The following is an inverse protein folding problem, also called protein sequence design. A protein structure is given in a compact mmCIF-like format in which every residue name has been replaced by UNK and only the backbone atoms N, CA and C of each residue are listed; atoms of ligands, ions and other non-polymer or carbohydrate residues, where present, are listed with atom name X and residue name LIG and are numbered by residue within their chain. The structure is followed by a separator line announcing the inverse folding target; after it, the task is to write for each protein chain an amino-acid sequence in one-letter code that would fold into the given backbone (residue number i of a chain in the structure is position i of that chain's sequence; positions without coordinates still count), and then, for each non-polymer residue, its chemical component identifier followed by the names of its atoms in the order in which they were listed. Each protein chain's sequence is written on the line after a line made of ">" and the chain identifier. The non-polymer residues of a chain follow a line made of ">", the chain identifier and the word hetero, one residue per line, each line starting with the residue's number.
data_IF_692136523317
#
_entry.id   IF_692136523317
#
_cell.length_a   1.000
_cell.length_b   1.000
_cell.length_c   1.000
_cell.angle_alpha   90.00
_cell.angle_beta   90.00
_cell.angle_gamma   90.00
#
_symmetry.space_group_name_H-M   'P 1'
#
loop_
_entity.id
_entity.type
_entity.pdbx_description
1 polymer ?
#
# COMPACT_ATOMS: atom_id res chain seq x y z
N UNK A 1 33.83 24.86 -26.68
CA UNK A 1 32.58 23.97 -26.37
C UNK A 1 32.38 23.03 -26.40
N UNK A 2 32.55 22.18 -25.92
CA UNK A 2 31.97 22.07 -24.58
C UNK A 2 31.43 20.24 -24.68
N UNK A 3 32.26 19.52 -23.95
CA UNK A 3 32.05 17.79 -24.87
C UNK A 3 30.73 17.28 -24.10
N UNK A 4 29.38 16.99 -24.39
CA UNK A 4 29.32 15.81 -23.99
C UNK A 4 30.32 14.70 -23.26
N UNK A 5 29.71 14.56 -22.20
CA UNK A 5 30.09 12.96 -21.46
C UNK A 5 28.49 12.33 -21.54
N UNK A 6 28.50 11.40 -22.27
CA UNK A 6 27.48 10.26 -22.05
C UNK A 6 28.03 9.35 -21.40
N UNK A 7 27.17 9.44 -20.02
CA UNK A 7 27.80 8.33 -18.96
C UNK A 7 26.87 9.15 -17.77
N UNK A 8 25.72 9.05 -17.67
CA UNK A 8 24.85 8.88 -16.24
C UNK A 8 23.82 7.86 -16.59
N UNK A 9 24.01 6.88 -15.30
CA UNK A 9 24.06 5.37 -15.63
C UNK A 9 22.33 5.22 -15.98
N UNK A 10 22.12 4.50 -17.14
CA UNK A 10 20.82 3.50 -17.17
C UNK A 10 20.24 3.29 -15.78
N UNK A 11 19.39 3.98 -14.61
CA UNK A 11 18.62 3.26 -13.94
C UNK A 11 17.25 2.25 -14.28
N UNK A 12 18.34 0.95 -14.84
CA UNK A 12 17.15 -0.28 -15.60
C UNK A 12 16.85 -0.40 -13.83
N UNK A 13 15.66 -0.42 -13.40
CA UNK A 13 14.81 -0.70 -12.93
C UNK A 13 14.45 -2.04 -13.14
N UNK A 14 15.62 -2.84 -13.25
CA UNK A 14 15.16 -4.47 -12.84
C UNK A 14 14.17 -4.52 -11.39
N UNK A 15 13.22 -4.99 -11.78
CA UNK A 15 12.36 -5.86 -10.77
C UNK A 15 10.91 -4.86 -10.51
N UNK A 16 10.01 -5.46 -11.98
CA UNK A 16 8.29 -5.14 -11.35
C UNK A 16 7.79 -6.16 -11.00
N UNK A 17 8.65 -6.98 -10.76
CA UNK A 17 7.67 -8.40 -10.20
C UNK A 17 8.00 -9.17 -9.16
N UNK A 18 9.07 -8.55 -7.97
CA UNK A 18 8.94 -9.47 -6.93
C UNK A 18 8.21 -8.76 -5.71
N UNK A 19 7.94 -7.54 -5.42
CA UNK A 19 7.19 -6.75 -4.60
C UNK A 19 5.74 -7.15 -5.17
N UNK A 20 5.09 -7.22 -6.56
CA UNK A 20 4.11 -7.70 -6.98
C UNK A 20 3.53 -9.19 -6.60
N UNK A 21 4.62 -9.96 -6.55
CA UNK A 21 4.30 -11.60 -6.66
C UNK A 21 4.35 -11.73 -5.01
N UNK A 22 4.86 -10.87 -4.24
CA UNK A 22 4.92 -10.84 -2.72
C UNK A 22 3.69 -10.12 -1.93
N UNK A 23 3.19 -9.24 -2.66
CA UNK A 23 2.05 -8.71 -2.82
C UNK A 23 0.89 -9.62 -2.69
N UNK A 24 1.13 -10.43 -4.08
CA UNK A 24 0.03 -11.46 -4.16
C UNK A 24 -0.24 -12.56 -3.30
N UNK A 25 0.79 -12.90 -3.18
CA UNK A 25 1.01 -14.03 -1.87
C UNK A 25 0.19 -13.71 -0.69
N UNK A 26 0.08 -12.44 -0.28
CA UNK A 26 0.34 -11.91 1.11
C UNK A 26 -1.31 -11.91 1.14
N UNK A 27 -2.14 -11.82 -0.34
CA UNK A 27 -3.24 -10.90 -0.24
C UNK A 27 -4.35 -12.11 -0.86
N UNK A 28 -4.85 -12.75 0.35
CA UNK A 28 -5.59 -14.54 0.61
C UNK A 28 -7.35 -13.93 1.03
N UNK A 29 -8.15 -14.32 0.30
CA UNK A 29 -9.69 -14.28 1.02
C UNK A 29 -10.07 -16.09 1.25
N UNK A 30 -10.16 -16.37 2.47
CA UNK A 30 -10.45 -18.04 2.54
C UNK A 30 -11.59 -18.37 3.25
N UNK A 31 -12.56 -18.98 3.30
CA UNK A 31 -13.34 -19.50 3.93
C UNK A 31 -12.91 -21.12 4.08
N UNK A 32 -13.08 -21.25 5.72
CA UNK A 32 -12.71 -22.07 6.65
C UNK A 32 -13.87 -23.33 6.79
N UNK A 33 -13.78 -24.97 6.57
CA UNK A 33 -14.93 -25.63 6.62
C UNK A 33 -15.54 -25.53 7.88
N UNK A 34 -15.47 -24.88 9.41
CA UNK A 34 -15.90 -24.53 10.01
C UNK A 34 -16.88 -23.21 9.54
N UNK A 35 -17.34 -22.59 8.49
CA UNK A 35 -17.60 -21.40 8.31
C UNK A 35 -17.15 -19.88 8.35
N UNK A 36 -16.04 -20.06 8.88
CA UNK A 36 -15.23 -18.80 9.33
C UNK A 36 -14.31 -17.92 7.89
N UNK A 37 -14.21 -16.95 7.56
CA UNK A 37 -13.77 -16.48 6.32
C UNK A 37 -12.20 -15.82 7.20
N UNK A 38 -11.29 -15.47 6.89
CA UNK A 38 -9.93 -15.02 7.00
C UNK A 38 -9.57 -13.92 5.50
N UNK A 39 -9.66 -12.89 5.58
CA UNK A 39 -8.80 -11.82 4.72
C UNK A 39 -7.44 -11.22 5.18
N UNK A 40 -6.50 -11.45 4.34
CA UNK A 40 -5.04 -10.99 4.35
C UNK A 40 -4.52 -10.34 2.96
N UNK A 41 -4.36 -8.92 3.65
CA UNK A 41 -4.21 -8.07 2.53
C UNK A 41 -2.67 -7.32 2.68
N UNK A 42 -1.91 -7.75 1.82
CA UNK A 42 -0.51 -6.93 1.55
C UNK A 42 -0.01 -5.73 0.79
N UNK A 43 0.14 -4.37 2.03
CA UNK A 43 0.64 -3.05 1.15
C UNK A 43 2.01 -3.30 1.73
N UNK A 44 3.05 -3.00 0.55
CA UNK A 44 4.11 -1.99 0.70
C UNK A 44 4.01 -0.94 1.32
N UNK A 45 4.63 -0.55 2.74
CA UNK A 45 5.07 0.43 2.97
C UNK A 45 6.42 1.57 2.23
N UNK A 46 6.31 2.45 1.84
CA UNK A 46 7.36 3.24 1.17
C UNK A 46 8.11 4.36 1.81
N UNK A 47 7.13 5.09 2.43
CA UNK A 47 7.58 6.31 3.62
C UNK A 47 6.59 6.44 4.57
N UNK A 48 6.92 6.90 5.97
CA UNK A 48 5.72 8.00 6.41
C UNK A 48 6.57 8.76 6.79
N UNK A 49 5.65 10.07 6.73
CA UNK A 49 5.86 11.02 6.92
C UNK A 49 4.88 11.66 8.06
N UNK A 50 5.26 11.88 9.46
CA UNK A 50 4.77 12.44 10.40
C UNK A 50 4.84 14.25 11.11
N UNK A 51 3.80 14.28 10.35
CA UNK A 51 3.51 16.31 10.63
C UNK A 51 2.66 16.65 12.09
N UNK A 52 3.10 16.66 13.11
CA UNK A 52 1.97 16.62 14.05
C UNK A 52 0.72 17.62 13.73
N UNK A 53 -0.91 17.29 14.22
CA UNK A 53 -0.93 15.99 14.72
C UNK A 53 -1.46 14.94 13.13
N UNK A 54 -0.88 15.37 11.85
CA UNK A 54 -1.11 14.67 11.02
C UNK A 54 0.08 13.65 10.49
N UNK A 55 -0.50 12.40 10.11
CA UNK A 55 0.45 11.34 9.61
C UNK A 55 0.21 11.09 8.18
N UNK A 56 1.12 10.94 7.21
CA UNK A 56 1.17 10.80 5.65
C UNK A 56 1.47 9.48 6.05
N UNK A 57 1.16 8.49 5.29
CA UNK A 57 1.24 6.51 4.94
C UNK A 57 1.41 7.12 3.12
N UNK A 58 2.94 6.97 2.64
CA UNK A 58 2.81 5.93 1.43
C UNK A 58 3.07 4.80 0.95
N UNK A 59 2.38 4.25 -0.04
CA UNK A 59 2.55 2.83 0.41
C UNK A 59 2.43 2.27 -0.82
N UNK A 60 2.72 1.30 -1.86
CA UNK A 60 2.41 0.43 -3.25
C UNK A 60 1.85 -0.60 -2.53
N UNK A 61 0.29 -0.46 -3.80
CA UNK A 61 -0.47 -1.74 -3.49
C UNK A 61 -0.51 -2.87 -4.29
N UNK A 62 -0.82 -3.90 -4.52
CA UNK A 62 -0.60 -5.14 -5.62
C UNK A 62 -0.94 -5.13 -6.60
N UNK A 63 -1.62 -3.96 -7.18
CA UNK A 63 -1.44 -3.59 -8.45
C UNK A 63 -0.81 -2.68 -9.17
N UNK A 64 0.09 -2.42 -8.30
CA UNK A 64 1.70 -1.51 -8.44
C UNK A 64 1.66 0.20 -8.26
N UNK A 65 0.86 0.26 -8.03
CA UNK A 65 -0.17 1.73 -7.85
C UNK A 65 0.70 2.54 -6.22
N UNK A 66 1.39 3.70 -6.55
CA UNK A 66 1.67 4.32 -5.36
C UNK A 66 0.73 5.08 -4.92
N UNK A 67 0.26 4.73 -3.33
CA UNK A 67 -1.20 5.69 -2.91
C UNK A 67 -0.67 6.15 -1.80
N UNK A 68 -1.23 7.40 -1.31
CA UNK A 68 -0.85 8.28 -0.57
C UNK A 68 -2.22 8.36 0.64
N UNK A 69 -2.66 7.84 2.31
CA UNK A 69 -3.48 7.98 3.00
C UNK A 69 -2.61 8.97 3.99
N UNK A 70 -3.85 9.63 4.10
CA UNK A 70 -4.35 11.01 5.41
C UNK A 70 -4.42 10.73 6.30
N UNK A 71 -3.91 10.26 7.74
CA UNK A 71 -4.40 10.65 8.89
C UNK A 71 -4.19 11.22 9.99
N UNK A 72 -5.28 11.74 10.34
CA UNK A 72 -5.13 12.85 11.41
C UNK A 72 -5.83 12.48 13.07
N UNK A 73 -4.72 12.47 13.67
CA UNK A 73 -4.60 12.44 15.09
C UNK A 73 -5.39 13.58 15.97
N UNK A 74 -7.14 12.79 16.25
CA UNK A 74 -7.91 13.83 16.76
C UNK A 74 -6.68 14.19 18.69
N UNK A 75 -6.42 13.29 19.43
CA UNK A 75 -5.90 13.24 20.36
C UNK A 75 -4.23 13.55 20.46
N UNK A 76 -3.71 15.24 20.35
CA UNK A 76 -2.87 16.25 20.21
C UNK A 76 -1.75 15.72 21.10
N UNK A 77 -2.54 15.70 22.75
CA UNK A 77 -1.65 15.72 23.91
C UNK A 77 -1.36 13.92 24.07
N UNK A 78 -2.14 12.87 23.57
CA UNK A 78 -1.71 12.00 23.58
C UNK A 78 -0.98 11.34 21.92
N UNK A 79 0.15 12.21 21.50
CA UNK A 79 0.52 11.91 20.04
C UNK A 79 1.70 10.67 20.44
N UNK A 80 1.46 9.07 19.95
CA UNK A 80 1.78 8.06 19.54
C UNK A 80 2.40 7.95 18.29
N UNK A 81 3.26 7.77 17.90
CA UNK A 81 3.75 7.56 16.69
C UNK A 81 3.07 6.15 16.04
N UNK A 82 3.41 5.23 17.18
CA UNK A 82 2.88 3.65 16.65
C UNK A 82 1.53 3.92 16.60
N UNK A 83 0.72 4.51 17.45
CA UNK A 83 -1.11 4.41 17.42
C UNK A 83 -0.93 5.20 16.10
N UNK A 84 -0.52 6.68 15.90
CA UNK A 84 -1.40 7.02 14.85
C UNK A 84 -0.35 6.52 13.12
N UNK A 85 0.34 5.60 13.45
CA UNK A 85 0.92 4.71 12.14
C UNK A 85 -0.39 3.74 11.85
N UNK A 86 -0.17 2.99 13.22
CA UNK A 86 -1.62 2.01 13.25
C UNK A 86 -2.81 2.17 12.47
N UNK A 87 -3.40 3.88 13.23
CA UNK A 87 -4.67 3.91 12.57
C UNK A 87 -4.42 4.77 10.63
N UNK A 88 -3.18 5.12 9.93
CA UNK A 88 -3.33 5.36 8.71
C UNK A 88 -3.18 4.01 7.77
N UNK A 89 -2.32 2.68 8.68
CA UNK A 89 -2.12 1.97 8.08
C UNK A 89 -4.12 0.89 7.76
N UNK A 90 -4.81 1.18 9.13
CA UNK A 90 -5.73 0.65 9.21
C UNK A 90 -6.50 1.02 7.81
N UNK A 91 -6.19 2.96 7.76
CA UNK A 91 -6.88 3.40 7.08
C UNK A 91 -6.38 3.13 5.24
N UNK A 92 -5.21 2.94 4.60
CA UNK A 92 -4.75 2.30 3.71
C UNK A 92 -5.46 1.54 3.46
N UNK A 93 -5.78 0.15 4.43
CA UNK A 93 -6.55 -1.49 3.95
C UNK A 93 -7.48 -0.69 4.20
N UNK A 94 -8.73 0.08 4.52
CA UNK A 94 -9.87 0.34 4.33
C UNK A 94 -10.44 0.51 2.89
N UNK A 95 -9.38 1.48 2.15
CA UNK A 95 -9.09 2.42 0.75
C UNK A 95 -8.81 0.92 0.08
N UNK A 96 -7.97 -0.21 0.20
CA UNK A 96 -8.15 -1.24 -0.86
C UNK A 96 -9.04 -2.04 -0.99
N UNK A 97 -9.71 -2.18 0.15
CA UNK A 97 -10.92 -3.30 0.39
C UNK A 97 -11.66 -2.36 -0.29
N UNK A 98 -12.71 -1.40 -0.06
CA UNK A 98 -13.14 -0.78 -1.12
C UNK A 98 -13.09 -0.63 -2.33
N UNK A 99 -12.01 -0.93 -3.13
CA UNK A 99 -11.26 -0.71 -4.66
C UNK A 99 -11.03 -1.90 -4.96
N UNK A 100 -11.19 -3.07 -4.02
CA UNK A 100 -11.29 -4.39 -4.21
C UNK A 100 -12.62 -4.79 -4.52
N UNK A 101 -13.46 -4.41 -3.81
CA UNK A 101 -14.84 -4.72 -3.64
C UNK A 101 -15.84 -4.12 -5.06
N UNK A 102 -15.03 -2.67 -5.46
CA UNK A 102 -15.47 -1.99 -6.53
C UNK A 102 -15.63 -2.89 -7.80
N UNK A 103 -13.89 -3.31 -8.19
CA UNK A 103 -13.51 -3.94 -9.04
C UNK A 103 -14.22 -4.80 -9.18
N UNK A 104 -14.44 -5.79 -8.02
CA UNK A 104 -15.09 -7.13 -8.18
C UNK A 104 -16.53 -7.33 -8.88
N UNK A 105 -17.61 -5.89 -8.52
CA UNK A 105 -18.08 -5.92 -8.71
C UNK A 105 -18.58 -5.28 -10.04
N UNK A 106 -17.84 -4.38 -10.50
CA UNK A 106 -17.59 -4.38 -11.87
C UNK A 106 -17.40 -5.55 -12.99
N UNK A 107 -17.26 -6.48 -12.38
CA UNK A 107 -17.13 -7.77 -13.46
C UNK A 107 -15.23 -7.67 -14.23
N UNK A 108 -14.62 -7.08 -13.80
CA UNK A 108 -13.54 -7.26 -14.05
C UNK A 108 -12.46 -8.32 -13.56
N UNK A 109 -12.31 -9.10 -14.13
CA UNK A 109 -11.39 -10.52 -13.89
C UNK A 109 -9.88 -9.80 -13.31
N UNK A 110 -9.29 -9.84 -12.44
CA UNK A 110 -8.29 -9.60 -12.70
C UNK A 110 -7.16 -10.88 -12.95
N UNK A 111 -6.94 -10.95 -13.75
CA UNK A 111 -5.79 -12.04 -14.55
C UNK A 111 -4.82 -12.12 -13.29
N UNK A 112 -4.89 -13.28 -13.27
CA UNK A 112 -3.89 -13.49 -11.86
C UNK A 112 -2.71 -14.33 -13.06
#
# INVERSE_FOLDING_TARGET
>A
MGKYKVGDELIVIENEDDDIRKLKEMTELKLNKDNYSKLSLGVKVLGVEYDKPNVTLTYRNIKGDTKKVFAVCRDIQNFDEEKVLEKALLKAFQEEIINLNVTKNQGIELKY
#
